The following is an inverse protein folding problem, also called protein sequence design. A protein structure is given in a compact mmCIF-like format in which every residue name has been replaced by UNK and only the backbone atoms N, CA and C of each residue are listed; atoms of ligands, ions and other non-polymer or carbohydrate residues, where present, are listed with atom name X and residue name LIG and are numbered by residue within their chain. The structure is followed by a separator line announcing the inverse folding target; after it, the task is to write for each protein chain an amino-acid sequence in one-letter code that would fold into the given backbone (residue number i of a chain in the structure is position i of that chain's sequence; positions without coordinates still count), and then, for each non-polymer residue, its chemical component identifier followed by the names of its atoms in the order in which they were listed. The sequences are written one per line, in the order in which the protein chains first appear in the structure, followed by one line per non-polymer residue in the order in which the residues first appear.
data_IF_304180926275
#
_entry.id   IF_304180926275
#
_cell.length_a   1.000
_cell.length_b   1.000
_cell.length_c   1.000
_cell.angle_alpha   90.00
_cell.angle_beta   90.00
_cell.angle_gamma   90.00
#
_symmetry.space_group_name_H-M   'P 1'
#
loop_
_entity.id
_entity.type
_entity.pdbx_description
1 polymer ?
#
# COMPACT_ATOMS: atom_id res chain seq x y z
N UNK A 1 -2.06 17.98 12.76
CA UNK A 1 -2.14 17.03 11.74
C UNK A 1 -0.90 16.55 11.31
N UNK A 2 -0.04 15.39 11.38
CA UNK A 2 1.02 15.35 10.58
C UNK A 2 1.04 15.35 8.78
N UNK A 3 1.77 16.01 8.00
CA UNK A 3 1.58 15.85 6.75
C UNK A 3 1.25 14.67 6.54
N UNK A 4 0.14 13.82 5.17
CA UNK A 4 0.12 12.67 4.63
C UNK A 4 0.96 12.84 3.44
N UNK A 5 1.72 11.81 3.28
CA UNK A 5 3.04 11.69 1.70
C UNK A 5 2.30 9.94 1.60
N UNK A 6 2.73 9.87 0.09
CA UNK A 6 2.47 8.69 -0.83
C UNK A 6 4.48 8.63 -0.82
N UNK A 7 4.57 7.47 -0.70
CA UNK A 7 5.81 7.19 -0.48
C UNK A 7 6.10 5.63 -1.43
N UNK A 8 7.19 5.90 -2.22
CA UNK A 8 7.59 4.26 -3.11
C UNK A 8 7.79 3.62 -1.63
N UNK A 9 7.74 1.80 -2.13
CA UNK A 9 7.53 1.05 -1.45
C UNK A 9 8.35 0.24 -2.00
N UNK A 10 9.82 -0.09 -0.87
CA UNK A 10 11.44 -0.05 -0.75
C UNK A 10 11.40 -1.81 -0.40
N UNK A 11 12.59 -2.47 -0.37
CA UNK A 11 13.09 -3.41 -0.18
C UNK A 11 12.81 -3.94 1.31
N UNK A 12 13.10 -2.39 1.99
CA UNK A 12 13.63 -2.16 3.27
C UNK A 12 12.13 -2.23 4.24
N UNK A 13 11.31 -1.39 3.20
CA UNK A 13 9.54 -1.17 3.91
C UNK A 13 8.62 -2.43 3.51
N UNK A 14 8.92 -3.17 2.15
CA UNK A 14 7.57 -4.02 1.90
C UNK A 14 7.22 -4.47 2.82
N UNK A 15 7.64 -5.49 3.74
CA UNK A 15 7.45 -6.09 4.81
C UNK A 15 6.45 -5.83 5.73
N UNK A 16 7.12 -4.36 6.23
CA UNK A 16 6.50 -3.36 7.03
C UNK A 16 5.09 -2.93 6.10
N UNK A 17 4.94 -2.56 5.40
CA UNK A 17 3.40 -2.51 4.56
C UNK A 17 2.36 -4.05 4.01
N UNK A 18 3.16 -4.75 3.97
CA UNK A 18 2.54 -6.49 3.82
C UNK A 18 1.98 -6.88 5.24
N UNK A 19 2.91 -5.95 6.35
CA UNK A 19 2.15 -6.48 7.42
C UNK A 19 0.85 -5.28 7.98
N UNK A 20 0.57 -4.23 7.67
CA UNK A 20 -0.66 -3.62 7.71
C UNK A 20 -1.45 -4.58 8.48
N UNK A 21 -2.51 -4.42 8.68
CA UNK A 21 -4.05 -4.66 8.97
C UNK A 21 -5.33 -3.71 9.40
N UNK A 22 -6.07 -4.26 8.68
CA UNK A 22 -7.50 -3.41 9.15
C UNK A 22 -8.30 -3.81 10.52
N UNK A 23 -9.19 -3.43 11.46
CA UNK A 23 -9.72 -3.89 12.01
C UNK A 23 -10.88 -4.93 11.76
N UNK A 24 -10.84 -6.15 12.82
CA UNK A 24 -11.27 -7.53 12.48
C UNK A 24 -12.89 -7.14 11.36
N UNK A 25 -13.99 -6.13 11.53
CA UNK A 25 -14.63 -5.81 11.05
C UNK A 25 -14.88 -5.28 9.76
N UNK A 26 -13.47 -4.67 9.09
CA UNK A 26 -13.17 -4.64 7.72
C UNK A 26 -12.42 -5.53 6.97
N UNK A 27 -11.85 -6.83 7.14
CA UNK A 27 -11.14 -7.33 6.87
C UNK A 27 -11.75 -7.98 5.54
N UNK A 28 -13.16 -8.60 5.53
CA UNK A 28 -13.59 -8.89 4.62
C UNK A 28 -13.59 -8.24 3.36
N UNK A 29 -13.52 -6.66 3.60
CA UNK A 29 -13.71 -6.00 2.37
C UNK A 29 -12.26 -5.36 1.77
N UNK A 30 -10.97 -6.07 1.85
CA UNK A 30 -9.84 -5.92 1.50
C UNK A 30 -8.81 -7.32 1.88
N UNK A 31 -8.13 -7.23 0.61
CA UNK A 31 -7.38 -8.54 0.33
C UNK A 31 -5.85 -8.11 1.12
N UNK A 32 -4.73 -8.98 1.37
CA UNK A 32 -3.37 -8.17 1.60
C UNK A 32 -2.76 -7.03 0.71
N UNK A 33 -2.21 -6.34 1.16
CA UNK A 33 -0.89 -5.84 0.85
C UNK A 33 0.05 -6.85 -0.32
N UNK A 34 0.10 -7.57 0.31
CA UNK A 34 0.95 -8.69 -0.16
C UNK A 34 0.94 -8.87 -1.72
N UNK A 35 -0.79 -9.39 -1.69
CA UNK A 35 -1.16 -9.81 -3.10
C UNK A 35 -1.71 -8.83 -3.81
N UNK A 36 -2.05 -7.24 -3.67
CA UNK A 36 -2.28 -6.44 -4.19
C UNK A 36 -0.70 -5.91 -5.02
N UNK A 37 0.51 -6.16 -4.13
CA UNK A 37 1.86 -5.81 -4.63
C UNK A 37 1.97 -7.11 -5.64
N UNK A 38 1.81 -8.04 -5.17
CA UNK A 38 2.26 -9.00 -6.42
C UNK A 38 1.43 -8.86 -7.44
N UNK A 39 0.03 -8.43 -7.70
CA UNK A 39 -0.95 -8.43 -9.12
C UNK A 39 -0.33 -7.05 -9.75
N UNK A 40 0.30 -5.96 -8.90
CA UNK A 40 0.95 -4.99 -9.40
C UNK A 40 1.94 -4.96 -10.29
N UNK A 41 3.11 -6.30 -10.13
CA UNK A 41 4.00 -6.53 -11.12
C UNK A 41 3.64 -7.51 -12.57
N UNK A 42 2.07 -7.60 -12.59
CA UNK A 42 2.15 -8.32 -13.57
C UNK A 42 0.93 -7.60 -14.47
N UNK A 43 1.03 -6.20 -13.77
CA UNK A 43 -0.04 -5.20 -14.31
C UNK A 43 0.66 -3.79 -14.76
N UNK A 44 0.72 -3.69 -16.36
CA UNK A 44 1.97 -2.23 -16.71
C UNK A 44 1.33 -0.75 -16.19
N UNK A 45 0.19 -0.86 -15.84
CA UNK A 45 -0.79 0.62 -15.62
C UNK A 45 -0.30 0.92 -14.35
N UNK A 46 0.06 -0.44 -13.46
CA UNK A 46 0.04 -0.40 -11.53
C UNK A 46 1.09 0.67 -11.42
N UNK A 47 0.38 1.49 -10.61
CA UNK A 47 1.05 2.46 -9.84
C UNK A 47 0.58 2.37 -8.78
N UNK A 48 1.12 2.32 -7.36
CA UNK A 48 1.26 1.74 -6.11
C UNK A 48 2.31 2.89 -4.85
N UNK A 49 1.86 2.86 -4.18
CA UNK A 49 2.44 3.65 -3.01
C UNK A 49 2.18 3.36 -1.52
N UNK A 50 3.00 3.72 -0.62
CA UNK A 50 2.36 3.40 0.94
C UNK A 50 2.56 4.37 1.36
N UNK A 51 1.44 4.49 2.28
CA UNK A 51 0.77 6.36 2.57
C UNK A 51 1.45 6.11 4.28
N UNK A 52 1.31 7.29 3.91
CA UNK A 52 2.44 7.44 5.62
C UNK A 52 1.71 9.02 6.13
N UNK A 53 1.66 8.80 7.52
CA UNK A 53 1.20 9.70 8.51
C UNK A 53 2.38 10.76 9.29
N UNK A 54 3.16 11.44 8.74
CA UNK A 54 4.72 12.01 9.33
C UNK A 54 5.11 10.78 8.65
N UNK A 55 6.19 9.90 9.98
CA UNK A 55 6.62 8.68 9.80
C UNK A 55 6.11 7.02 9.79
N UNK A 56 4.71 7.30 10.16
CA UNK A 56 4.01 6.17 10.55
C UNK A 56 3.52 5.48 9.02
N UNK A 57 3.61 4.59 8.70
CA UNK A 57 2.70 3.72 7.67
C UNK A 57 1.56 3.35 8.08
N UNK A 58 0.44 4.38 7.68
CA UNK A 58 -0.75 4.21 7.93
C UNK A 58 -1.93 3.14 6.73
N UNK A 59 -1.01 3.51 5.73
CA UNK A 59 -2.09 2.64 4.68
C UNK A 59 -1.01 1.82 3.52
N UNK A 60 -1.95 1.79 2.40
CA UNK A 60 -1.65 1.19 0.88
C UNK A 60 -2.08 1.84 -0.02
N UNK A 61 -2.12 2.11 -1.38
CA UNK A 61 -3.23 2.76 -2.39
C UNK A 61 -2.20 2.59 -3.48
N UNK A 62 -3.29 1.75 -4.55
CA UNK A 62 -3.11 1.48 -6.00
C UNK A 62 -3.99 2.16 -6.81
N UNK A 63 -3.63 2.60 -7.91
CA UNK A 63 -3.93 3.53 -9.23
C UNK A 63 -3.69 2.81 -10.37
N UNK A 64 -4.77 2.68 -11.20
CA UNK A 64 -4.18 2.63 -12.76
C UNK A 64 -3.40 4.09 -13.35
N UNK A 65 -2.84 4.38 -13.80
CA UNK A 65 -2.02 4.91 -14.43
C UNK A 65 -1.74 4.31 -16.32
N UNK A 66 -2.39 4.13 -17.08
CA UNK A 66 -1.41 3.94 -18.24
C UNK A 66 -0.93 5.22 -19.26
N UNK A 67 -0.70 5.98 -18.25
CA UNK A 67 -0.30 7.18 -19.07
C UNK A 67 1.23 7.24 -19.45
#
# INVERSE_FOLDING_TARGET
MQPVTLREITRETVRRIMGLGVKPEQEDNVTSNAVSIAEAYFEPGAWFRAIYAGDEPVGFIMLFDPT
#
